data_IF_510354312609
#
_entry.id   IF_510354312609
#
_cell.length_a   1.000
_cell.length_b   1.000
_cell.length_c   1.000
_cell.angle_alpha   90.00
_cell.angle_beta   90.00
_cell.angle_gamma   90.00
#
_symmetry.space_group_name_H-M   'P 1'
#
loop_
_entity.id
_entity.type
_entity.pdbx_description
1 polymer ?
#
# COMPACT_ATOMS: atom_id res chain seq x y z
N UNK A 1 -7.34 16.10 10.04
CA UNK A 1 -7.74 15.84 8.37
C UNK A 1 -7.84 14.27 8.44
N UNK A 2 -6.61 13.47 8.91
CA UNK A 2 -6.74 12.31 8.19
C UNK A 2 -7.72 11.44 9.23
N UNK A 3 -9.00 11.86 9.83
CA UNK A 3 -10.12 11.07 10.58
C UNK A 3 -10.88 11.31 9.52
N UNK A 4 -11.18 12.43 8.97
CA UNK A 4 -12.48 13.07 7.97
C UNK A 4 -11.79 12.21 6.82
N UNK A 5 -10.49 11.91 6.07
CA UNK A 5 -10.23 11.20 4.79
C UNK A 5 -10.42 9.58 5.14
N UNK A 6 -9.91 8.95 6.29
CA UNK A 6 -10.70 7.45 6.70
C UNK A 6 -12.13 7.64 7.02
N UNK A 7 -12.59 7.88 7.15
CA UNK A 7 -14.36 8.38 7.51
C UNK A 7 -14.65 8.29 5.95
N UNK A 8 -14.42 8.84 5.10
CA UNK A 8 -14.63 8.87 3.39
C UNK A 8 -14.09 7.57 2.84
N UNK A 9 -13.81 6.62 3.40
CA UNK A 9 -12.35 5.53 2.83
C UNK A 9 -13.45 4.63 3.41
N UNK A 10 -13.60 4.50 4.45
CA UNK A 10 -14.33 3.64 5.20
C UNK A 10 -15.87 3.12 5.33
N UNK A 11 -16.68 4.24 5.48
CA UNK A 11 -18.00 4.49 4.92
C UNK A 11 -18.68 3.80 3.76
N UNK A 12 -18.32 4.41 2.36
CA UNK A 12 -18.52 3.59 0.90
C UNK A 12 -18.37 2.17 1.13
N UNK A 13 -17.16 1.25 1.44
CA UNK A 13 -16.83 0.26 2.26
C UNK A 13 -18.09 -0.47 2.95
N UNK A 14 -18.08 -0.28 3.83
CA UNK A 14 -18.67 -0.60 5.12
C UNK A 14 -20.63 -0.35 4.46
N UNK A 15 -20.59 0.00 3.61
CA UNK A 15 -22.00 0.37 3.14
C UNK A 15 -22.44 -0.75 2.19
N UNK A 16 -21.62 -0.79 1.13
CA UNK A 16 -21.75 -1.86 0.27
C UNK A 16 -21.26 -3.15 0.30
N UNK A 17 -20.72 -3.68 1.88
CA UNK A 17 -20.90 -4.45 1.97
C UNK A 17 -21.75 -5.03 3.00
N UNK A 18 -22.79 -4.33 3.53
CA UNK A 18 -24.07 -3.98 4.28
C UNK A 18 -24.96 -4.41 3.22
N UNK A 19 -25.60 -3.63 2.29
CA UNK A 19 -26.20 -3.83 0.48
C UNK A 19 -26.06 -5.45 0.28
N UNK A 20 -24.66 -6.11 0.22
CA UNK A 20 -24.23 -7.46 -0.40
C UNK A 20 -24.91 -8.34 0.34
N UNK A 21 -24.68 -7.91 1.71
CA UNK A 21 -26.18 -8.77 2.75
C UNK A 21 -27.46 -8.84 2.52
N UNK A 22 -28.17 -8.31 1.92
CA UNK A 22 -29.23 -8.47 1.27
C UNK A 22 -29.89 -9.54 0.60
N UNK A 23 -29.81 -10.53 0.60
CA UNK A 23 -30.63 -11.39 -0.37
C UNK A 23 -31.71 -11.24 -1.56
N UNK A 24 -32.16 -10.11 -1.30
CA UNK A 24 -33.12 -9.85 -2.71
C UNK A 24 -31.97 -9.37 -3.81
N UNK A 25 -31.14 -8.15 -3.42
CA UNK A 25 -30.34 -7.52 -4.37
C UNK A 25 -29.22 -8.74 -5.10
N UNK A 26 -28.90 -9.80 -4.04
CA UNK A 26 -28.15 -11.26 -5.04
C UNK A 26 -28.89 -11.74 -6.30
N UNK A 27 -30.40 -11.82 -6.50
CA UNK A 27 -30.61 -12.56 -7.03
C UNK A 27 -31.32 -11.89 -8.34
N UNK A 28 -30.74 -10.20 -8.34
CA UNK A 28 -30.65 -9.66 -9.86
C UNK A 28 -29.16 -9.87 -10.32
N UNK A 29 -28.64 -10.50 -11.46
CA UNK A 29 -27.70 -10.26 -11.72
C UNK A 29 -27.05 -9.08 -12.00
N UNK A 30 -27.50 -8.14 -12.51
CA UNK A 30 -27.41 -7.11 -13.33
C UNK A 30 -26.54 -6.23 -11.69
N UNK A 31 -27.46 -5.99 -10.98
CA UNK A 31 -27.69 -5.27 -9.83
C UNK A 31 -26.61 -6.11 -8.77
N UNK A 32 -25.78 -7.21 -8.79
CA UNK A 32 -24.87 -7.70 -8.18
C UNK A 32 -23.37 -7.65 -9.19
N UNK A 33 -23.27 -7.71 -10.47
CA UNK A 33 -22.50 -7.45 -11.03
C UNK A 33 -21.70 -5.68 -10.72
N UNK A 34 -22.75 -4.92 -10.23
CA UNK A 34 -22.56 -3.37 -10.29
C UNK A 34 -21.96 -3.52 -9.06
N UNK A 35 -22.59 -3.96 -8.10
CA UNK A 35 -22.15 -3.86 -6.44
C UNK A 35 -21.10 -4.69 -5.84
N UNK A 36 -20.79 -5.71 -7.24
CA UNK A 36 -19.45 -6.53 -6.79
C UNK A 36 -18.19 -5.72 -7.17
N UNK A 37 -18.36 -4.59 -8.41
CA UNK A 37 -17.47 -3.59 -9.20
C UNK A 37 -16.97 -2.35 -8.07
N UNK A 38 -18.43 -2.15 -7.35
CA UNK A 38 -18.05 -1.07 -6.75
C UNK A 38 -17.44 -1.40 -5.33
N UNK A 39 -18.00 -2.69 -5.07
CA UNK A 39 -17.02 -3.57 -3.57
C UNK A 39 -15.47 -3.23 -4.12
N UNK A 40 -15.37 -3.52 -5.36
CA UNK A 40 -13.74 -3.89 -5.16
C UNK A 40 -12.55 -2.32 -5.74
N UNK A 41 -13.97 -1.54 -6.18
CA UNK A 41 -13.42 0.56 -6.14
C UNK A 41 -13.57 0.43 -5.03
N UNK A 42 -14.33 0.73 -3.72
CA UNK A 42 -14.03 0.71 -2.03
C UNK A 42 -13.36 0.45 -1.46
N UNK A 43 -12.79 -0.64 -1.84
CA UNK A 43 -11.50 -1.39 -1.52
C UNK A 43 -10.18 -1.27 -1.98
N UNK A 44 -9.98 -0.04 -3.24
CA UNK A 44 -9.02 0.77 -3.72
C UNK A 44 -8.98 1.62 -3.20
N UNK A 45 -9.81 2.11 -2.69
CA UNK A 45 -10.20 3.38 -2.40
C UNK A 45 -9.44 3.49 -0.69
N UNK A 46 -10.02 2.05 0.36
CA UNK A 46 -9.73 2.00 1.22
C UNK A 46 -8.09 1.99 1.55
N UNK A 47 -7.27 1.39 0.81
CA UNK A 47 -6.61 0.61 0.57
C UNK A 47 -5.65 2.15 0.30
N UNK A 48 -5.67 3.00 -0.20
CA UNK A 48 -5.02 4.01 -0.78
C UNK A 48 -4.92 4.58 0.52
N UNK A 49 -5.90 5.42 1.06
CA UNK A 49 -6.03 5.71 2.04
C UNK A 49 -5.17 5.66 3.48
N UNK A 50 -5.22 4.12 3.95
CA UNK A 50 -3.67 3.43 4.15
C UNK A 50 -2.31 3.86 3.76
N UNK A 51 -2.00 3.86 2.96
CA UNK A 51 -0.64 4.59 1.97
C UNK A 51 -0.47 6.25 2.05
N UNK A 52 -1.74 6.61 2.11
CA UNK A 52 -1.64 8.16 2.55
C UNK A 52 -0.57 8.58 3.39
N UNK A 53 -1.07 8.06 4.53
CA UNK A 53 0.08 8.96 5.34
C UNK A 53 1.38 9.00 5.31
N UNK A 54 1.92 7.49 4.55
CA UNK A 54 3.33 7.58 4.23
C UNK A 54 4.05 8.37 3.19
N UNK A 55 3.16 8.66 2.33
CA UNK A 55 3.57 9.80 0.87
C UNK A 55 3.66 11.20 1.67
N UNK A 56 2.32 11.21 2.81
CA UNK A 56 2.40 12.55 3.21
C UNK A 56 3.47 13.04 4.29
N UNK A 57 3.93 11.76 5.10
CA UNK A 57 4.87 12.14 5.87
C UNK A 57 6.20 12.02 5.33
N UNK A 58 6.68 11.38 4.30
CA UNK A 58 7.85 11.53 3.13
C UNK A 58 7.55 13.14 2.41
N UNK A 59 6.13 13.44 2.43
CA UNK A 59 6.78 15.00 1.45
C UNK A 59 6.80 16.19 2.51
N UNK A 60 6.04 15.93 4.01
CA UNK A 60 6.14 16.82 4.75
C UNK A 60 7.21 16.79 5.79
N UNK A 61 8.01 16.00 5.83
CA UNK A 61 9.38 15.75 7.29
C UNK A 61 10.51 15.82 6.30
N UNK A 62 11.44 16.57 5.95
CA UNK A 62 12.58 16.26 6.30
C UNK A 62 13.26 15.69 6.33
N UNK A 63 13.23 15.63 7.90
CA UNK A 63 14.47 14.56 8.77
C UNK A 63 14.16 12.90 7.95
N UNK A 64 12.76 12.67 8.02
CA UNK A 64 12.16 11.06 7.65
C UNK A 64 12.63 11.25 6.21
N UNK A 65 12.95 11.95 5.50
CA UNK A 65 13.19 11.78 4.09
C UNK A 65 15.20 11.44 3.99
N UNK A 66 15.15 12.31 4.91
CA UNK A 66 17.19 11.54 4.87
C UNK A 66 16.94 10.91 5.34
N UNK A 67 16.43 10.43 6.20
CA UNK A 67 16.68 8.99 7.16
C UNK A 67 16.10 7.98 6.85
N UNK A 68 15.36 7.98 5.22
CA UNK A 68 14.96 6.44 4.06
C UNK A 68 16.09 6.80 3.32
N UNK A 69 16.67 7.95 2.59
CA UNK A 69 17.60 7.79 1.59
C UNK A 69 18.53 7.35 2.85
N UNK A 70 18.99 7.59 3.43
CA UNK A 70 20.62 6.85 4.33
C UNK A 70 20.37 5.35 4.34
N UNK A 71 18.61 4.92 5.10
CA UNK A 71 19.11 3.71 5.42
C UNK A 71 19.01 2.89 3.96
N UNK A 72 18.27 3.05 2.96
CA UNK A 72 18.39 2.66 1.20
C UNK A 72 19.93 2.87 0.66
N UNK A 73 20.15 3.95 1.24
CA UNK A 73 21.76 3.75 0.61
C UNK A 73 22.75 2.72 1.39
N UNK A 74 22.54 2.39 2.50
CA UNK A 74 23.10 1.73 3.48
C UNK A 74 22.77 0.21 2.95
N UNK A 75 21.46 -0.40 2.68
CA UNK A 75 21.35 -1.45 2.39
C UNK A 75 21.88 -1.85 0.78
N UNK A 76 21.84 -0.41 -0.05
CA UNK A 76 22.67 -0.98 -1.22
C UNK A 76 24.34 -1.27 -0.93
N UNK A 77 24.91 -0.55 -0.18
CA UNK A 77 26.68 -0.54 0.24
C UNK A 77 26.51 -1.90 0.68
N UNK A 78 25.98 -2.40 1.68
CA UNK A 78 25.87 -3.82 2.47
C UNK A 78 25.67 -4.96 1.47
N UNK A 79 24.67 -4.75 0.40
CA UNK A 79 24.55 -5.80 -0.71
C UNK A 79 25.63 -5.96 -1.41
N UNK A 80 26.13 -4.56 -2.22
CA UNK A 80 27.32 -4.00 -3.12
C UNK A 80 28.22 -5.25 -2.64
N UNK A 81 29.08 -4.66 -0.99
CA UNK A 81 30.06 -5.13 -0.20
C UNK A 81 29.76 -6.43 -0.39
N UNK A 82 28.74 -7.40 0.06
CA UNK A 82 28.89 -8.35 0.12
C UNK A 82 28.87 -9.85 -1.40
N UNK A 83 28.34 -8.79 -2.34
CA UNK A 83 28.89 -9.12 -3.85
C UNK A 83 30.22 -9.37 -4.14
N UNK A 84 30.70 -7.94 -3.70
CA UNK A 84 32.46 -8.13 -3.76
C UNK A 84 33.35 -8.98 -2.30
N UNK A 85 32.62 -9.28 -1.71
CA UNK A 85 33.35 -10.27 -0.89
C UNK A 85 33.08 -11.92 -1.29
N UNK A 86 32.01 -11.84 -2.23
CA UNK A 86 31.93 -13.32 -2.38
C UNK A 86 32.66 -13.75 -4.14
N UNK A 87 32.81 -12.48 -5.09
CA UNK A 87 33.20 -12.74 -6.09
C UNK A 87 35.26 -12.77 -5.33
N UNK A 88 35.78 -12.23 -4.31
CA UNK A 88 37.12 -12.41 -4.13
C UNK A 88 36.96 -13.62 -3.37
N UNK A 89 36.09 -14.14 -2.85
CA UNK A 89 36.55 -15.96 -2.65
C UNK A 89 36.44 -16.47 -3.52
N UNK A 90 35.60 -16.55 -4.24
CA UNK A 90 35.57 -17.70 -5.67
C UNK A 90 36.88 -16.95 -6.89
N UNK A 91 37.72 -16.18 -6.80
CA UNK A 91 38.93 -15.71 -7.37
C UNK A 91 39.86 -15.52 -6.61
N UNK A 92 40.71 -16.49 -6.33
CA UNK A 92 41.60 -16.11 -4.70
C UNK A 92 42.85 -15.37 -5.91
N UNK A 93 43.43 -14.32 -5.41
CA UNK A 93 44.57 -13.68 -6.20
C UNK A 93 45.50 -14.81 -6.06
N UNK A 94 45.95 -14.93 -7.51
CA UNK A 94 46.96 -15.58 -8.38
C UNK A 94 48.10 -14.76 -8.42
#
# INVERSE_FOLDING_TARGET
TQVVFNFFAITPYTVINAIMLDPYISQDPVANAILSSAKILSIILLYSCFASPFYIYRCASERFRHQLVFVLFKIHLQRWRHRNVVTDLVIPQQ
#
